data_IF_645960720116
#
_entry.id   IF_645960720116
#
_cell.length_a   1.000
_cell.length_b   1.000
_cell.length_c   1.000
_cell.angle_alpha   90.00
_cell.angle_beta   90.00
_cell.angle_gamma   90.00
#
_symmetry.space_group_name_H-M   'P 1'
#
loop_
_entity.id
_entity.type
_entity.pdbx_description
1 polymer ?
#
# COMPACT_ATOMS: atom_id res chain seq x y z
N UNK A 1 4.17 -28.79 -17.06
CA UNK A 1 5.56 -27.78 -16.95
C UNK A 1 4.39 -26.51 -17.18
N UNK A 2 5.08 -25.49 -16.06
CA UNK A 2 4.54 -24.29 -15.79
C UNK A 2 5.44 -23.28 -16.46
N UNK A 3 6.27 -23.57 -17.24
CA UNK A 3 7.58 -22.52 -17.86
C UNK A 3 7.27 -21.63 -18.90
N UNK A 4 5.76 -21.63 -19.55
CA UNK A 4 5.57 -20.76 -20.88
C UNK A 4 5.09 -20.21 -20.42
N UNK A 5 4.32 -19.43 -19.08
CA UNK A 5 3.48 -18.28 -18.98
C UNK A 5 4.15 -17.41 -18.32
N UNK A 6 4.99 -16.16 -19.19
CA UNK A 6 5.12 -15.09 -18.06
C UNK A 6 4.25 -14.07 -18.02
N UNK A 7 3.27 -14.27 -18.01
CA UNK A 7 1.60 -13.60 -17.47
C UNK A 7 0.80 -14.41 -16.90
N UNK A 8 1.35 -15.04 -15.56
CA UNK A 8 0.05 -15.12 -14.42
C UNK A 8 0.10 -14.54 -13.44
N UNK A 9 0.00 -13.08 -13.77
CA UNK A 9 -0.41 -12.06 -12.94
C UNK A 9 -1.93 -12.41 -12.87
N UNK A 10 -2.12 -12.79 -11.50
CA UNK A 10 -4.04 -12.56 -11.43
C UNK A 10 -4.16 -11.06 -11.23
N UNK A 11 -5.20 -10.64 -12.34
CA UNK A 11 -5.66 -9.28 -11.42
C UNK A 11 -6.17 -9.43 -10.58
N UNK A 12 -5.49 -8.08 -9.63
CA UNK A 12 -6.04 -7.73 -8.31
C UNK A 12 -7.04 -6.27 -8.48
N UNK A 13 -8.42 -6.66 -8.13
CA UNK A 13 -9.36 -5.80 -8.24
C UNK A 13 -9.23 -4.66 -7.26
N UNK A 14 -8.92 -4.99 -6.10
CA UNK A 14 -8.43 -3.56 -5.01
C UNK A 14 -7.73 -4.41 -4.20
N UNK A 15 -6.60 -2.99 -3.19
CA UNK A 15 -5.51 -3.20 -2.94
C UNK A 15 -5.92 -2.42 -1.84
N UNK A 16 -5.89 -2.81 -0.18
CA UNK A 16 -6.15 -1.98 0.47
C UNK A 16 -4.73 -2.06 1.20
N UNK A 17 -4.12 -0.73 1.48
CA UNK A 17 -2.65 -0.75 2.36
C UNK A 17 -3.22 0.11 3.47
N UNK A 18 -2.72 0.21 4.69
CA UNK A 18 -2.46 0.86 5.64
C UNK A 18 -1.30 1.28 5.98
N UNK A 19 -1.00 2.94 6.54
CA UNK A 19 0.35 3.34 6.70
C UNK A 19 1.39 2.69 6.67
N UNK A 20 1.95 2.13 5.35
CA UNK A 20 3.24 1.43 5.33
C UNK A 20 3.59 2.50 5.24
N UNK A 21 5.44 1.74 5.81
CA UNK A 21 6.36 2.26 5.71
C UNK A 21 7.78 1.45 5.13
N UNK A 22 8.47 2.30 4.00
CA UNK A 22 9.53 2.10 3.31
C UNK A 22 10.44 1.13 4.63
N UNK A 23 11.00 -0.23 4.16
CA UNK A 23 12.03 -1.35 4.68
C UNK A 23 13.29 -0.23 4.95
N UNK A 24 13.50 0.15 6.36
CA UNK A 24 15.25 1.05 6.66
C UNK A 24 16.20 0.31 5.69
N UNK A 25 16.81 1.54 4.86
CA UNK A 25 17.76 0.88 4.29
C UNK A 25 17.48 0.28 2.87
N UNK A 26 16.61 0.00 2.26
CA UNK A 26 15.81 -0.27 1.31
C UNK A 26 16.31 0.66 0.17
N UNK A 27 17.11 0.90 -0.84
CA UNK A 27 16.67 1.80 -1.81
C UNK A 27 15.44 1.47 -2.26
N UNK A 28 14.61 2.76 -2.61
CA UNK A 28 13.84 2.85 -3.60
C UNK A 28 13.72 3.24 -4.96
N UNK A 29 13.14 2.71 -5.70
CA UNK A 29 12.94 3.10 -7.18
C UNK A 29 12.86 4.50 -6.89
N UNK A 30 13.45 5.25 -7.59
CA UNK A 30 12.64 6.87 -7.90
C UNK A 30 11.48 6.97 -8.53
N UNK A 31 11.52 6.12 -9.52
CA UNK A 31 10.06 5.79 -10.19
C UNK A 31 9.66 4.46 -9.94
N UNK A 32 8.93 3.77 -9.52
CA UNK A 32 8.23 2.47 -9.22
C UNK A 32 7.74 1.99 -10.32
N UNK A 33 7.56 1.47 -11.28
CA UNK A 33 6.80 0.69 -12.07
C UNK A 33 5.53 0.55 -11.43
N UNK A 34 4.70 0.93 -12.65
CA UNK A 34 2.81 0.88 -11.91
C UNK A 34 2.49 -0.56 -12.05
N UNK A 35 1.53 -0.60 -10.84
CA UNK A 35 0.84 -1.73 -10.67
C UNK A 35 -0.03 -2.19 -11.67
N UNK A 36 0.35 -2.95 -12.92
CA UNK A 36 -0.36 -3.23 -14.04
C UNK A 36 -1.27 -3.62 -14.22
N UNK A 37 -1.58 -4.66 -12.78
CA UNK A 37 -2.05 -5.91 -12.78
C UNK A 37 -3.48 -5.50 -11.17
N UNK A 38 -3.35 -4.28 -11.01
CA UNK A 38 -4.35 -3.26 -10.17
C UNK A 38 -5.33 -2.48 -10.69
N UNK A 39 -6.42 -3.34 -10.38
CA UNK A 39 -7.36 -1.93 -10.92
C UNK A 39 -8.03 -0.55 -10.20
N UNK A 40 -8.01 -1.10 -8.76
CA UNK A 40 -7.98 0.05 -7.83
C UNK A 40 -6.93 -0.38 -6.29
N UNK A 41 -6.76 0.85 -5.87
CA UNK A 41 -5.94 0.44 -4.54
C UNK A 41 -6.39 2.10 -4.15
N UNK A 42 -6.14 1.71 -2.63
CA UNK A 42 -6.71 3.13 -1.45
C UNK A 42 -5.50 2.76 -0.25
N UNK A 43 -4.39 3.46 -0.44
CA UNK A 43 -3.42 3.49 0.86
C UNK A 43 -4.41 4.49 1.83
N UNK A 44 -4.07 3.85 3.02
CA UNK A 44 -4.62 4.70 4.01
C UNK A 44 -3.40 5.43 4.94
N UNK A 45 -2.98 6.79 5.33
CA UNK A 45 -2.14 7.25 5.51
C UNK A 45 -2.44 8.00 6.96
N UNK A 46 -1.05 7.52 7.57
CA UNK A 46 -1.55 8.58 8.92
C UNK A 46 -0.90 9.79 8.98
N UNK A 47 -1.79 11.15 9.67
CA UNK A 47 -0.66 12.10 8.66
C UNK A 47 -0.15 12.62 10.39
N UNK A 48 -0.54 12.21 11.52
CA UNK A 48 0.46 12.16 12.39
C UNK A 48 1.59 11.67 12.60
N UNK A 49 1.79 10.85 12.14
CA UNK A 49 3.04 9.38 11.97
C UNK A 49 4.23 9.42 11.80
N UNK A 50 4.65 10.67 11.55
CA UNK A 50 5.32 10.82 10.30
C UNK A 50 5.55 10.28 8.88
N UNK A 51 6.73 11.02 8.02
CA UNK A 51 6.12 10.79 6.54
C UNK A 51 6.15 8.98 6.27
N UNK A 52 5.35 8.44 5.62
CA UNK A 52 4.36 7.61 5.02
C UNK A 52 4.92 7.92 4.03
N UNK A 53 5.52 6.96 3.55
CA UNK A 53 6.28 6.93 1.85
C UNK A 53 5.52 6.39 1.30
N UNK A 54 5.35 7.48 0.11
CA UNK A 54 4.01 7.31 -1.08
C UNK A 54 4.49 5.93 -1.73
N UNK A 55 3.85 4.41 -1.45
CA UNK A 55 4.72 3.83 -1.63
C UNK A 55 4.85 3.30 -3.17
N UNK A 56 3.36 3.37 -3.85
CA UNK A 56 3.23 2.76 -5.02
C UNK A 56 3.29 3.76 -6.54
N UNK A 57 4.20 3.52 -7.07
CA UNK A 57 3.98 3.95 -8.35
C UNK A 57 2.74 3.28 -9.32
N UNK A 58 2.07 4.27 -9.69
CA UNK A 58 0.60 4.09 -10.29
C UNK A 58 0.29 4.86 -11.34
N UNK A 59 -0.84 4.91 -11.71
CA UNK A 59 -1.64 5.84 -12.37
C UNK A 59 -2.57 6.05 -11.50
N UNK A 60 -2.43 7.33 -11.61
CA UNK A 60 -2.69 8.04 -10.51
C UNK A 60 -4.37 8.54 -10.78
N UNK A 61 -5.36 7.54 -11.37
CA UNK A 61 -6.37 7.36 -11.57
C UNK A 61 -7.02 5.75 -10.78
N UNK A 62 -6.03 4.87 -11.10
CA UNK A 62 -5.77 3.71 -10.14
C UNK A 62 -5.84 3.45 -8.45
N UNK A 63 -4.62 4.75 -8.23
CA UNK A 63 -4.36 4.73 -6.97
C UNK A 63 -5.25 6.09 -5.74
N UNK A 64 -5.48 5.73 -4.95
CA UNK A 64 -6.72 6.90 -4.61
C UNK A 64 -6.27 7.06 -3.06
N UNK A 65 -4.96 7.75 -2.34
CA UNK A 65 -4.55 7.85 -1.14
C UNK A 65 -6.02 8.66 -0.30
N UNK A 66 -6.34 8.04 1.21
CA UNK A 66 -7.37 8.42 2.04
C UNK A 66 -6.54 8.80 3.50
N UNK A 67 -6.75 9.55 3.30
CA UNK A 67 -5.67 10.40 4.96
C UNK A 67 -6.59 10.34 6.43
N UNK A 68 -5.82 9.70 7.39
CA UNK A 68 -6.57 9.79 8.97
C UNK A 68 -5.60 10.82 9.68
N UNK A 69 -6.33 11.29 10.67
CA UNK A 69 -5.79 11.79 12.30
C UNK A 69 -5.01 10.48 12.72
N UNK A 70 -3.95 10.67 13.52
CA UNK A 70 -3.35 9.69 14.05
C UNK A 70 -2.21 9.44 13.99
N UNK A 71 -1.62 8.63 14.71
CA UNK A 71 -0.55 7.73 14.39
C UNK A 71 -0.19 6.66 13.54
N UNK A 72 0.85 5.73 12.79
CA UNK A 72 0.38 4.20 12.52
C UNK A 72 -0.06 3.60 13.32
N UNK A 73 -0.54 3.18 14.28
CA UNK A 73 -1.39 2.47 15.24
C UNK A 73 -2.35 2.63 15.34
N UNK A 74 -3.14 3.85 14.95
CA UNK A 74 -4.61 3.99 14.61
C UNK A 74 -5.12 4.37 13.55
N UNK A 75 -4.28 3.92 12.69
CA UNK A 75 -4.73 3.88 11.20
C UNK A 75 -4.50 1.84 10.70
N UNK A 76 -3.46 1.35 11.12
CA UNK A 76 -2.92 -0.05 10.62
C UNK A 76 -3.36 -0.74 11.60
N UNK A 77 -4.32 -0.24 13.16
CA UNK A 77 -4.33 -1.28 14.26
C UNK A 77 -3.34 -1.44 14.88
N UNK A 78 -3.63 -1.87 16.04
CA UNK A 78 -2.64 -2.57 16.90
C UNK A 78 -3.06 -3.87 17.07
N UNK A 79 -2.11 -5.06 17.54
CA UNK A 79 -2.52 -6.37 17.69
C UNK A 79 -3.16 -6.69 18.95
N UNK A 80 -3.97 -5.93 19.72
CA UNK A 80 -4.64 -5.77 21.10
C UNK A 80 -5.68 -5.02 20.78
N UNK A 81 -5.68 -3.66 19.83
CA UNK A 81 -6.63 -3.15 19.51
C UNK A 81 -8.49 -3.53 19.29
N UNK A 82 -9.02 -4.63 18.80
CA UNK A 82 -10.00 -5.69 19.22
C UNK A 82 -10.28 -6.11 20.83
N UNK A 83 -9.42 -5.74 21.99
CA UNK A 83 -9.80 -6.55 22.51
C UNK A 83 -11.16 -5.47 23.54
N UNK A 84 -11.62 -4.86 23.24
CA UNK A 84 -12.62 -3.69 23.54
C UNK A 84 -13.78 -3.48 22.39
N UNK A 85 -14.09 -4.26 22.02
CA UNK A 85 -15.44 -3.92 20.89
C UNK A 85 -16.54 -5.10 21.51
#
# INVERSE_FOLDING_TARGET
>A
DLSGRTDVATGVQFLGLWDCLAVPGQRRPLDPEPLSNVVAARPAVAIDGGRGIQLLGARADAVQEVWFRGAHCDVAGRRDGCQGL
#
